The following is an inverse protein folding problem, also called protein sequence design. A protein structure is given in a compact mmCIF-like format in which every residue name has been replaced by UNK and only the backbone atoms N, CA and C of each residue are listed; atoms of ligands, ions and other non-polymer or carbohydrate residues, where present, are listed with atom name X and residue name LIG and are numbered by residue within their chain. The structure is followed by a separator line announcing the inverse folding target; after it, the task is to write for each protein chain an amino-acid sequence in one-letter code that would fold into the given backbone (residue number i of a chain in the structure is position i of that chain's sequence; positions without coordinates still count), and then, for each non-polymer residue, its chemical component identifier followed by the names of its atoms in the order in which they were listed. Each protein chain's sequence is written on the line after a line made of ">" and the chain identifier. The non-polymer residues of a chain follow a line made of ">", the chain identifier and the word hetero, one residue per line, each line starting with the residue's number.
data_IF_849201675897
#
_entry.id   IF_849201675897
#
_cell.length_a   1.000
_cell.length_b   1.000
_cell.length_c   1.000
_cell.angle_alpha   90.00
_cell.angle_beta   90.00
_cell.angle_gamma   90.00
#
_symmetry.space_group_name_H-M   'P 1'
#
loop_
_entity.id
_entity.type
_entity.pdbx_description
1 polymer ?
#
# COMPACT_ATOMS: atom_id res chain seq x y z
N UNK A 1 -12.93 29.28 44.01
CA UNK A 1 -11.77 28.11 43.72
C UNK A 1 -11.15 28.78 42.99
N UNK A 2 -9.75 28.62 44.01
CA UNK A 2 -8.58 29.16 43.81
C UNK A 2 -7.48 28.01 42.90
N UNK A 3 -6.86 28.91 42.48
CA UNK A 3 -5.13 28.74 40.82
C UNK A 3 -4.08 28.36 42.06
N UNK A 4 -4.36 27.14 42.24
CA UNK A 4 -2.22 26.77 42.26
C UNK A 4 -1.79 26.86 40.92
N UNK A 5 -0.64 27.98 41.78
CA UNK A 5 0.30 28.74 40.98
C UNK A 5 1.58 27.20 41.28
N UNK A 6 1.72 26.79 40.31
CA UNK A 6 3.31 26.07 40.01
C UNK A 6 4.53 26.59 39.98
N UNK A 7 5.83 26.70 41.07
CA UNK A 7 7.06 27.33 40.63
C UNK A 7 7.77 26.60 40.33
N UNK A 8 7.92 26.76 38.79
CA UNK A 8 9.14 26.17 38.41
C UNK A 8 10.78 26.46 38.57
N UNK A 9 11.26 25.06 39.12
CA UNK A 9 12.97 25.49 39.84
C UNK A 9 13.42 25.55 38.62
N UNK A 10 14.71 26.66 38.23
CA UNK A 10 15.30 27.05 37.47
C UNK A 10 16.91 25.77 37.52
N UNK A 11 17.67 25.38 36.90
CA UNK A 11 18.67 24.98 36.75
C UNK A 11 19.87 25.71 37.04
N UNK A 12 20.51 26.01 38.04
CA UNK A 12 22.06 26.33 38.40
C UNK A 12 23.17 25.56 37.67
N UNK A 13 23.86 25.96 37.11
CA UNK A 13 25.04 25.37 35.92
C UNK A 13 26.08 25.52 36.99
N UNK A 14 26.63 24.59 37.81
CA UNK A 14 28.24 24.85 38.19
C UNK A 14 28.94 23.69 37.92
N UNK A 15 30.28 24.12 36.89
CA UNK A 15 31.39 23.12 36.86
C UNK A 15 32.47 23.52 37.12
N UNK A 16 32.58 22.29 38.01
CA UNK A 16 34.04 22.35 38.49
C UNK A 16 34.49 20.39 38.48
N UNK A 17 35.15 19.96 37.87
CA UNK A 17 35.91 19.12 37.80
C UNK A 17 36.86 18.72 39.15
N UNK A 18 36.82 17.55 39.84
CA UNK A 18 37.86 17.26 40.76
C UNK A 18 37.40 15.44 40.59
N UNK A 19 38.77 15.25 40.44
CA UNK A 19 39.54 13.82 40.48
C UNK A 19 39.97 13.30 41.40
N UNK A 20 38.93 11.70 42.08
CA UNK A 20 39.91 11.23 43.11
C UNK A 20 39.45 9.84 42.99
N UNK A 21 40.36 8.71 42.51
CA UNK A 21 39.65 7.59 42.25
C UNK A 21 39.56 7.02 43.96
N UNK A 22 38.74 5.73 44.17
CA UNK A 22 38.64 4.57 45.16
C UNK A 22 37.53 3.81 44.10
N UNK A 23 38.27 2.39 44.14
CA UNK A 23 37.66 0.94 44.01
C UNK A 23 37.01 0.37 45.53
N UNK A 24 35.78 -0.10 45.87
CA UNK A 24 35.36 -0.65 46.64
C UNK A 24 34.37 -1.70 45.87
N UNK A 25 35.08 -2.97 46.30
CA UNK A 25 34.30 -4.06 45.88
C UNK A 25 33.05 -4.64 46.70
N UNK A 26 31.79 -5.39 46.72
CA UNK A 26 31.04 -6.10 46.98
C UNK A 26 29.81 -5.41 48.13
N UNK A 27 28.23 -5.54 47.18
CA UNK A 27 27.23 -5.94 48.10
C UNK A 27 26.01 -6.16 47.10
N UNK A 28 26.05 -6.89 46.40
CA UNK A 28 24.99 -7.67 46.85
C UNK A 28 23.31 -7.55 46.69
N UNK A 29 22.43 -7.84 45.63
CA UNK A 29 21.16 -8.19 45.95
C UNK A 29 20.35 -7.21 45.97
N UNK A 30 19.25 -6.58 45.08
CA UNK A 30 17.57 -6.06 45.23
C UNK A 30 17.11 -6.07 43.65
N UNK A 31 15.98 -6.63 43.56
CA UNK A 31 15.34 -6.25 42.45
C UNK A 31 15.60 -6.61 41.06
N UNK A 32 15.01 -7.63 40.59
CA UNK A 32 14.28 -7.22 38.83
C UNK A 32 13.52 -6.72 38.65
N UNK A 33 13.06 -5.47 38.74
CA UNK A 33 11.63 -5.03 38.07
C UNK A 33 12.17 -3.46 37.95
N UNK A 34 13.21 -3.04 36.83
CA UNK A 34 12.97 -1.77 36.29
C UNK A 34 12.46 -2.05 34.91
N UNK A 35 11.17 -1.61 34.61
CA UNK A 35 10.74 -2.17 33.53
C UNK A 35 11.82 -1.11 32.44
N UNK A 36 12.17 -1.46 31.44
CA UNK A 36 13.20 -1.44 30.36
C UNK A 36 11.78 0.07 29.55
N UNK A 37 12.56 0.93 29.18
CA UNK A 37 12.03 1.92 28.57
C UNK A 37 11.47 1.77 27.23
N UNK A 38 9.88 1.42 27.01
CA UNK A 38 9.47 1.59 25.99
C UNK A 38 10.47 2.26 24.62
N UNK A 39 11.37 1.80 23.90
CA UNK A 39 11.82 2.54 22.59
C UNK A 39 11.26 2.23 21.91
N UNK A 40 9.78 3.68 22.00
CA UNK A 40 9.29 3.88 20.88
C UNK A 40 10.09 4.11 19.33
N UNK A 41 10.53 2.91 18.69
CA UNK A 41 10.68 2.81 17.45
C UNK A 41 9.65 4.10 16.71
N UNK A 42 10.53 5.15 16.76
CA UNK A 42 9.97 6.18 15.51
C UNK A 42 10.63 6.36 14.23
N UNK A 43 9.53 6.05 13.45
CA UNK A 43 9.74 5.97 12.20
C UNK A 43 10.09 7.37 11.34
N UNK A 44 11.51 7.58 11.03
CA UNK A 44 12.49 8.43 10.36
C UNK A 44 11.14 8.62 9.25
N UNK A 45 10.84 10.09 9.88
CA UNK A 45 10.20 10.63 8.83
C UNK A 45 11.01 11.55 7.77
N UNK A 46 10.87 10.62 6.42
CA UNK A 46 11.99 10.85 5.16
C UNK A 46 11.30 11.20 4.01
N UNK A 47 10.21 11.34 3.98
CA UNK A 47 9.39 10.98 2.89
C UNK A 47 9.20 12.35 2.36
N UNK A 48 9.35 12.90 1.36
CA UNK A 48 9.15 14.66 0.45
C UNK A 48 8.01 14.47 -0.05
N UNK A 49 7.95 15.59 -0.72
CA UNK A 49 6.28 15.72 -1.21
C UNK A 49 6.39 15.12 -2.67
N UNK A 50 8.05 15.12 -3.05
CA UNK A 50 7.75 14.32 -5.05
C UNK A 50 8.16 12.80 -4.34
N UNK A 51 8.56 12.58 -3.69
CA UNK A 51 8.71 10.81 -3.67
C UNK A 51 7.47 10.39 -2.83
N UNK A 52 6.76 11.17 -1.92
CA UNK A 52 5.01 10.68 -1.53
C UNK A 52 3.92 10.58 -2.90
N UNK A 53 4.67 11.36 -3.78
CA UNK A 53 3.38 11.69 -5.52
C UNK A 53 4.05 10.46 -6.14
N UNK A 54 5.01 10.27 -6.22
CA UNK A 54 6.01 8.97 -6.81
C UNK A 54 5.50 7.77 -6.50
N UNK A 55 5.43 7.55 -4.95
CA UNK A 55 5.03 6.44 -4.31
C UNK A 55 3.40 5.90 -4.63
N UNK A 56 3.01 6.90 -4.36
CA UNK A 56 1.06 7.37 -4.38
C UNK A 56 0.91 6.63 -6.21
N UNK A 57 1.48 7.38 -6.87
CA UNK A 57 1.48 7.04 -8.60
C UNK A 57 1.75 5.59 -8.75
N UNK A 58 2.99 5.29 -8.55
CA UNK A 58 3.43 3.94 -8.56
C UNK A 58 2.53 2.57 -8.06
N UNK A 59 1.72 3.30 -6.81
CA UNK A 59 0.59 1.96 -6.30
C UNK A 59 -0.51 2.18 -6.96
N UNK A 60 -0.85 3.43 -7.57
CA UNK A 60 -2.50 3.14 -8.08
C UNK A 60 -2.64 2.86 -9.57
N UNK A 61 -1.26 2.99 -9.89
CA UNK A 61 -0.63 2.48 -12.02
C UNK A 61 -0.46 1.25 -11.67
N UNK A 62 -1.73 0.07 -11.81
CA UNK A 62 -1.59 -1.51 -11.36
C UNK A 62 -2.39 -2.19 -12.79
N UNK A 63 -2.15 -3.19 -12.81
CA UNK A 63 -2.14 -4.09 -14.11
C UNK A 63 -3.69 -3.73 -14.51
N UNK A 64 -4.44 -3.05 -13.75
CA UNK A 64 -5.84 -2.67 -13.84
C UNK A 64 -6.40 -2.28 -15.59
N UNK A 65 -5.51 -1.35 -15.62
CA UNK A 65 -5.28 -0.74 -16.40
C UNK A 65 -5.01 -1.79 -18.30
N UNK A 66 -4.74 -2.62 -18.16
CA UNK A 66 -5.14 -3.77 -19.11
C UNK A 66 -5.88 -4.48 -19.39
N UNK A 67 -6.85 -4.72 -18.12
CA UNK A 67 -7.91 -5.60 -17.98
C UNK A 67 -9.19 -4.48 -18.34
N UNK A 68 -9.41 -3.69 -17.56
CA UNK A 68 -10.64 -2.98 -16.81
C UNK A 68 -11.08 -2.12 -18.40
N UNK A 69 -10.09 -1.72 -19.60
CA UNK A 69 -10.78 -1.35 -20.82
C UNK A 69 -11.63 -1.97 -21.62
N UNK A 70 -11.27 -3.59 -21.75
CA UNK A 70 -12.05 -4.23 -22.25
C UNK A 70 -13.36 -4.70 -21.51
N UNK A 71 -13.63 -4.67 -20.62
CA UNK A 71 -14.52 -4.95 -19.48
C UNK A 71 -15.21 -3.50 -19.81
N UNK A 72 -15.28 -2.74 -19.96
CA UNK A 72 -15.80 -1.22 -19.60
C UNK A 72 -16.21 -1.14 -21.20
N UNK A 73 -15.46 -1.00 -22.15
CA UNK A 73 -15.94 -1.14 -23.30
C UNK A 73 -17.25 -1.86 -23.81
N UNK A 74 -16.93 -3.55 -23.37
CA UNK A 74 -18.21 -4.48 -23.53
C UNK A 74 -19.33 -4.18 -22.86
N UNK A 75 -19.58 -3.15 -21.78
CA UNK A 75 -20.15 -3.22 -20.57
C UNK A 75 -21.32 -1.73 -20.99
N UNK A 76 -20.36 -0.68 -21.39
CA UNK A 76 -20.61 0.39 -22.44
C UNK A 76 -20.97 0.23 -23.64
N UNK A 77 -21.05 -0.51 -24.46
CA UNK A 77 -21.33 -0.71 -26.12
C UNK A 77 -20.68 0.54 -26.79
N UNK A 78 -19.88 1.23 -26.64
CA UNK A 78 -20.01 2.80 -27.15
C UNK A 78 -18.46 2.98 -26.53
N UNK A 79 -17.49 3.48 -27.57
CA UNK A 79 -16.19 4.32 -27.16
C UNK A 79 -16.35 5.45 -26.50
N UNK A 80 -17.22 6.54 -26.62
CA UNK A 80 -17.53 7.93 -26.25
C UNK A 80 -17.99 7.99 -24.77
N UNK A 81 -18.91 6.47 -24.81
CA UNK A 81 -19.72 6.46 -23.15
C UNK A 81 -18.35 5.61 -22.40
N UNK A 82 -17.76 4.97 -22.96
CA UNK A 82 -16.92 4.59 -22.02
C UNK A 82 -15.66 5.42 -21.25
N UNK A 83 -15.33 6.76 -22.22
CA UNK A 83 -14.24 7.43 -21.70
C UNK A 83 -15.34 8.15 -20.25
N UNK A 84 -16.22 8.83 -20.48
CA UNK A 84 -17.00 8.95 -19.57
C UNK A 84 -17.35 8.64 -18.05
N UNK A 85 -16.91 7.12 -18.30
CA UNK A 85 -16.78 6.69 -17.26
C UNK A 85 -15.66 6.42 -16.65
N UNK A 86 -14.77 6.19 -17.19
CA UNK A 86 -13.63 6.44 -16.87
C UNK A 86 -13.06 7.58 -16.07
N UNK A 87 -13.69 9.17 -16.80
CA UNK A 87 -13.80 10.44 -16.22
C UNK A 87 -14.45 10.59 -15.02
N UNK A 88 -15.66 9.70 -14.87
CA UNK A 88 -16.54 9.83 -13.66
C UNK A 88 -16.01 8.37 -12.38
N UNK A 89 -15.35 7.73 -12.91
CA UNK A 89 -14.38 6.92 -12.00
C UNK A 89 -13.30 8.14 -11.16
N UNK A 90 -12.63 8.71 -11.88
CA UNK A 90 -11.31 9.16 -11.68
C UNK A 90 -11.98 10.75 -10.49
N UNK A 91 -13.29 11.53 -11.06
CA UNK A 91 -13.89 12.48 -10.24
C UNK A 91 -14.26 11.61 -8.81
N UNK A 92 -15.03 10.17 -8.71
CA UNK A 92 -15.14 9.64 -7.51
C UNK A 92 -13.88 9.13 -6.95
N UNK A 93 -13.04 8.60 -7.49
CA UNK A 93 -12.26 8.19 -6.87
C UNK A 93 -11.16 9.44 -6.14
N UNK A 94 -10.81 10.88 -6.71
CA UNK A 94 -10.89 12.19 -6.16
C UNK A 94 -11.03 12.07 -4.57
N UNK A 95 -12.72 12.36 -4.91
CA UNK A 95 -13.33 12.51 -3.32
C UNK A 95 -13.12 12.02 -2.56
N UNK A 96 -13.00 10.14 -2.70
CA UNK A 96 -12.40 9.16 -1.59
C UNK A 96 -10.80 9.74 -1.36
N UNK A 97 -10.32 9.77 -2.44
CA UNK A 97 -8.96 10.19 -1.84
C UNK A 97 -8.67 11.34 -0.96
N UNK A 98 -9.31 12.69 -1.07
CA UNK A 98 -9.78 13.76 0.02
C UNK A 98 -10.26 13.41 1.14
N UNK A 99 -11.29 12.63 1.08
CA UNK A 99 -11.87 12.17 2.05
C UNK A 99 -11.19 11.77 3.03
N UNK A 100 -9.96 10.59 2.69
CA UNK A 100 -8.98 9.50 3.44
C UNK A 100 -7.87 10.70 3.37
N UNK A 101 -7.73 12.17 2.88
CA UNK A 101 -6.46 12.58 3.56
C UNK A 101 -6.85 13.35 4.77
N UNK A 102 -8.17 14.01 4.52
CA UNK A 102 -8.58 14.61 6.23
C UNK A 102 -8.50 13.77 7.22
N UNK A 103 -8.97 12.53 7.19
CA UNK A 103 -9.10 11.10 7.94
C UNK A 103 -7.47 11.03 8.58
N UNK A 104 -6.43 10.83 7.33
CA UNK A 104 -5.56 10.57 7.85
C UNK A 104 -4.54 11.85 8.46
N UNK A 105 -4.89 13.04 8.29
CA UNK A 105 -4.27 14.38 9.08
C UNK A 105 -5.18 14.40 10.51
N UNK A 106 -6.15 13.37 10.76
CA UNK A 106 -6.31 13.73 11.87
C UNK A 106 -6.20 13.03 12.64
N UNK A 107 -6.17 11.79 12.05
CA UNK A 107 -6.06 10.17 13.17
C UNK A 107 -4.53 10.07 12.76
N UNK A 108 -3.35 10.18 13.79
CA UNK A 108 -1.97 10.15 13.42
C UNK A 108 -1.69 8.52 14.51
N UNK A 109 -2.39 7.67 14.32
CA UNK A 109 -1.95 6.31 14.82
C UNK A 109 -1.66 5.10 13.76
N UNK A 110 -0.98 4.86 13.60
CA UNK A 110 -0.56 3.30 13.09
C UNK A 110 -2.03 2.66 12.57
N UNK A 111 -2.02 1.97 11.60
CA UNK A 111 -2.88 1.01 11.36
C UNK A 111 -3.71 1.16 9.83
N UNK A 112 -3.93 2.18 9.46
CA UNK A 112 -4.50 3.05 8.59
C UNK A 112 -6.00 2.86 8.39
N UNK A 113 -6.51 2.36 7.68
CA UNK A 113 -7.81 1.82 7.64
C UNK A 113 -8.32 1.46 8.47
N UNK A 114 -8.30 -0.16 9.31
CA UNK A 114 -8.50 -0.44 10.34
C UNK A 114 -8.50 0.43 11.42
N UNK A 115 -7.60 1.35 11.97
CA UNK A 115 -7.29 2.36 12.97
C UNK A 115 -8.57 3.32 13.02
N UNK A 116 -8.96 4.02 11.46
CA UNK A 116 -10.17 4.61 11.46
C UNK A 116 -11.25 4.09 11.76
N UNK A 117 -11.68 3.28 11.50
CA UNK A 117 -12.71 2.51 12.10
C UNK A 117 -12.58 1.99 13.26
N UNK A 118 -12.23 1.97 13.69
CA UNK A 118 -11.56 1.72 15.17
C UNK A 118 -11.96 2.87 16.12
N UNK A 119 -11.46 3.94 15.54
CA UNK A 119 -11.58 5.31 16.28
C UNK A 119 -13.11 5.81 16.19
N UNK A 120 -13.55 5.64 14.80
CA UNK A 120 -14.97 6.17 14.27
C UNK A 120 -16.38 5.24 15.00
N UNK A 121 -15.84 3.90 15.09
CA UNK A 121 -17.08 2.95 15.32
C UNK A 121 -16.60 2.04 16.07
N UNK A 122 -15.37 1.71 17.07
CA UNK A 122 -14.79 1.10 18.15
C UNK A 122 -14.79 -0.15 17.55
N UNK A 123 -14.52 -0.91 18.46
CA UNK A 123 -13.33 -1.95 18.24
C UNK A 123 -14.21 -3.93 17.65
N UNK A 124 -15.74 -3.17 17.84
CA UNK A 124 -16.31 -4.53 17.44
C UNK A 124 -16.34 -4.50 15.79
N UNK A 125 -16.69 -3.22 15.40
CA UNK A 125 -16.53 -2.73 13.68
C UNK A 125 -15.78 -2.71 13.37
N UNK A 126 -14.81 -2.14 13.89
CA UNK A 126 -13.34 -2.83 13.75
C UNK A 126 -13.14 -3.76 13.35
N UNK A 127 -13.06 -4.84 14.00
CA UNK A 127 -13.00 -6.77 14.23
C UNK A 127 -13.69 -7.10 12.94
N UNK A 128 -14.86 -7.06 12.94
CA UNK A 128 -15.87 -7.29 11.52
C UNK A 128 -15.26 -6.86 10.30
N UNK A 129 -14.63 -5.82 10.19
CA UNK A 129 -14.35 -5.40 9.13
C UNK A 129 -12.69 -5.92 8.61
N UNK A 130 -12.29 -6.05 9.48
CA UNK A 130 -10.71 -6.64 9.44
C UNK A 130 -11.07 -7.89 8.81
N UNK A 131 -12.43 -9.07 9.70
CA UNK A 131 -12.41 -10.07 9.83
C UNK A 131 -12.82 -10.07 7.84
N UNK A 132 -14.12 -9.43 7.39
CA UNK A 132 -14.47 -9.38 5.74
C UNK A 132 -13.56 -9.22 4.92
N UNK A 133 -12.25 -8.29 5.83
CA UNK A 133 -11.20 -7.59 4.82
C UNK A 133 -10.20 -8.72 4.36
N UNK A 134 -10.27 -9.51 5.12
CA UNK A 134 -8.78 -10.94 5.56
C UNK A 134 -9.61 -11.88 4.46
N UNK A 135 -11.23 -12.36 4.57
CA UNK A 135 -11.95 -13.45 4.06
C UNK A 135 -12.21 -13.10 2.77
N UNK A 136 -12.51 -12.38 2.34
CA UNK A 136 -13.14 -11.72 1.50
C UNK A 136 -12.77 -10.89 0.25
N UNK A 137 -12.66 -9.51 0.58
CA UNK A 137 -12.20 -8.50 -0.23
C UNK A 137 -10.63 -8.33 -0.67
N UNK A 138 -9.86 -9.41 0.13
CA UNK A 138 -8.34 -9.11 -0.27
C UNK A 138 -7.87 -10.50 -1.54
N UNK A 139 -8.72 -11.60 -0.70
CA UNK A 139 -8.53 -12.68 -1.89
C UNK A 139 -9.35 -12.60 -2.81
N UNK A 140 -10.45 -11.90 -2.84
CA UNK A 140 -11.17 -12.12 -4.36
C UNK A 140 -10.51 -10.74 -5.40
N UNK A 141 -9.95 -9.71 -4.43
CA UNK A 141 -8.85 -8.90 -5.41
C UNK A 141 -7.57 -9.66 -6.23
N UNK A 142 -6.76 -10.55 -5.18
CA UNK A 142 -5.72 -11.47 -5.99
C UNK A 142 -6.67 -12.36 -6.99
N UNK A 143 -7.44 -12.94 -6.86
CA UNK A 143 -8.27 -14.25 -7.73
C UNK A 143 -8.23 -13.01 -9.27
N UNK A 144 -8.86 -12.39 -9.06
CA UNK A 144 -9.51 -11.64 -10.19
C UNK A 144 -7.71 -11.40 -11.48
N UNK A 145 -6.66 -10.52 -10.41
CA UNK A 145 -5.35 -10.47 -11.22
C UNK A 145 -5.02 -11.80 -11.44
N UNK A 146 -4.91 -12.65 -10.80
CA UNK A 146 -4.59 -13.72 -10.66
C UNK A 146 -5.09 -14.77 -12.18
N UNK A 147 -6.22 -14.29 -12.29
CA UNK A 147 -7.37 -15.28 -13.52
C UNK A 147 -7.08 -14.37 -14.65
N UNK A 148 -6.72 -12.77 -14.49
CA UNK A 148 -6.15 -12.59 -15.61
C UNK A 148 -5.09 -12.38 -16.10
N UNK A 149 -4.15 -12.71 -15.05
CA UNK A 149 -2.58 -13.46 -15.57
C UNK A 149 -2.96 -14.83 -16.37
N UNK A 150 -3.65 -15.74 -16.36
CA UNK A 150 -3.55 -17.36 -16.32
C UNK A 150 -4.08 -16.91 -18.28
N UNK A 151 -5.07 -16.07 -17.90
CA UNK A 151 -5.60 -15.25 -19.64
C UNK A 151 -4.59 -14.91 -20.56
N UNK A 152 -3.98 -14.07 -20.06
CA UNK A 152 -2.88 -13.31 -20.98
C UNK A 152 -2.12 -13.69 -21.70
N UNK A 153 -1.62 -14.81 -20.41
CA UNK A 153 -0.57 -15.90 -20.98
C UNK A 153 -0.40 -16.89 -22.16
N UNK A 154 -2.41 -17.68 -21.98
CA UNK A 154 -2.55 -18.34 -22.81
C UNK A 154 -3.45 -18.14 -24.18
N UNK A 155 -3.80 -16.94 -24.20
CA UNK A 155 -4.19 -16.00 -25.30
C UNK A 155 -3.25 -16.11 -26.72
N UNK A 156 -2.47 -16.04 -26.48
CA UNK A 156 -1.31 -15.95 -27.75
C UNK A 156 -1.37 -17.40 -28.02
N UNK A 157 -1.18 -18.42 -27.39
CA UNK A 157 -0.73 -19.82 -27.76
C UNK A 157 -1.72 -20.80 -28.60
N UNK A 158 -2.80 -20.35 -27.64
CA UNK A 158 -4.55 -20.87 -28.26
C UNK A 158 -5.29 -20.12 -29.19
N UNK A 159 -4.70 -18.81 -29.65
CA UNK A 159 -5.16 -17.96 -31.11
C UNK A 159 -5.46 -18.67 -32.42
N UNK A 160 -6.28 -19.20 -33.18
CA UNK A 160 -7.58 -18.41 -33.24
C UNK A 160 -8.30 -19.57 -31.93
N UNK A 161 -7.91 -20.48 -31.83
CA UNK A 161 -9.20 -20.96 -31.01
C UNK A 161 -9.24 -20.73 -29.27
N UNK A 162 -10.63 -20.64 -28.91
CA UNK A 162 -10.77 -19.76 -27.78
C UNK A 162 -9.98 -20.88 -26.35
N UNK A 163 -9.36 -20.31 -25.61
CA UNK A 163 -8.53 -21.13 -24.53
C UNK A 163 -9.76 -21.64 -23.35
N UNK A 164 -9.86 -22.69 -23.38
CA UNK A 164 -10.35 -23.76 -22.46
C UNK A 164 -10.32 -23.27 -21.17
N UNK A 165 -11.59 -23.15 -20.31
CA UNK A 165 -11.47 -22.93 -19.21
C UNK A 165 -10.86 -23.57 -18.16
N UNK A 166 -10.47 -24.87 -17.97
CA UNK A 166 -9.51 -25.27 -17.54
C UNK A 166 -8.11 -25.13 -17.44
N UNK A 167 -7.44 -24.92 -18.30
CA UNK A 167 -5.90 -24.30 -19.02
C UNK A 167 -6.42 -22.99 -18.20
N UNK A 168 -6.88 -22.38 -18.19
CA UNK A 168 -6.78 -20.45 -17.45
C UNK A 168 -6.97 -21.28 -16.17
N UNK A 169 -7.47 -22.21 -15.45
CA UNK A 169 -7.42 -22.38 -14.17
C UNK A 169 -6.50 -22.84 -13.83
N UNK A 170 -5.86 -23.77 -14.68
CA UNK A 170 -4.19 -24.36 -13.99
C UNK A 170 -2.99 -24.11 -13.87
N UNK A 171 -3.10 -22.80 -15.12
CA UNK A 171 -2.18 -21.67 -15.51
C UNK A 171 -2.14 -20.55 -14.01
N UNK A 172 -3.58 -20.27 -13.98
CA UNK A 172 -3.94 -19.31 -12.81
C UNK A 172 -3.02 -19.86 -11.59
N UNK A 173 -3.99 -20.97 -10.60
CA UNK A 173 -3.40 -21.79 -9.87
C UNK A 173 -1.51 -22.24 -9.88
N UNK A 174 -0.87 -22.42 -10.57
CA UNK A 174 0.54 -22.65 -11.05
C UNK A 174 1.31 -21.25 -10.99
N UNK A 175 0.83 -20.18 -11.34
CA UNK A 175 1.46 -18.75 -11.42
C UNK A 175 1.19 -18.27 -9.86
N UNK A 176 -0.26 -18.32 -9.65
CA UNK A 176 -0.52 -18.16 -7.52
C UNK A 176 0.32 -18.99 -6.85
N UNK A 177 0.76 -20.14 -7.13
CA UNK A 177 1.69 -21.43 -6.55
C UNK A 177 2.90 -20.99 -6.08
N UNK A 178 3.45 -20.41 -7.49
CA UNK A 178 4.56 -19.67 -7.56
C UNK A 178 4.89 -18.46 -7.14
N UNK A 179 4.08 -17.37 -7.21
CA UNK A 179 4.01 -16.23 -6.36
C UNK A 179 3.98 -16.25 -4.93
N UNK A 180 3.25 -17.07 -4.82
CA UNK A 180 3.06 -17.63 -3.11
C UNK A 180 4.42 -18.39 -2.81
N UNK A 181 4.94 -19.08 -3.03
CA UNK A 181 6.43 -19.78 -2.60
C UNK A 181 7.52 -18.51 -2.96
N UNK A 182 8.02 -18.03 -3.89
CA UNK A 182 8.83 -16.34 -4.35
C UNK A 182 8.63 -15.99 -2.68
N UNK A 183 7.62 -15.72 -2.26
CA UNK A 183 7.01 -14.56 -1.37
C UNK A 183 7.32 -14.86 0.34
N UNK A 184 7.31 -16.65 0.49
CA UNK A 184 7.61 -17.39 1.11
C UNK A 184 9.38 -17.42 1.23
N UNK A 185 9.90 -17.57 0.42
CA UNK A 185 10.95 -18.23 0.53
C UNK A 185 12.22 -16.70 0.53
N UNK A 186 11.57 -15.86 -0.11
CA UNK A 186 12.26 -14.61 -0.03
C UNK A 186 11.41 -13.01 -0.13
N UNK A 187 10.82 -12.40 0.59
CA UNK A 187 10.51 -11.02 0.44
C UNK A 187 10.96 -9.75 -0.23
N UNK A 188 12.73 -10.21 -0.11
CA UNK A 188 13.54 -8.74 -1.20
C UNK A 188 12.87 -9.25 -2.17
N UNK A 189 13.61 -10.73 -2.68
CA UNK A 189 13.00 -11.24 -4.21
C UNK A 189 11.94 -10.50 -4.69
N UNK A 190 10.76 -10.71 -3.60
CA UNK A 190 9.69 -10.22 -4.17
C UNK A 190 9.07 -8.96 -4.65
N UNK A 191 9.93 -7.94 -4.02
CA UNK A 191 10.24 -6.95 -4.15
C UNK A 191 10.75 -6.07 -4.97
N UNK A 192 11.98 -7.16 -5.80
CA UNK A 192 13.02 -6.93 -6.42
C UNK A 192 12.16 -6.57 -8.12
N UNK A 193 11.68 -7.86 -7.88
CA UNK A 193 10.62 -8.47 -8.86
C UNK A 193 9.26 -7.23 -9.27
N UNK A 194 8.56 -6.62 -7.80
CA UNK A 194 7.72 -5.67 -8.38
C UNK A 194 7.96 -4.59 -8.44
N UNK A 195 9.17 -4.16 -8.08
CA UNK A 195 9.72 -3.08 -8.80
C UNK A 195 10.22 -2.51 -10.20
N UNK A 196 10.50 -3.99 -10.74
CA UNK A 196 11.09 -4.06 -12.36
C UNK A 196 9.66 -4.10 -12.97
N UNK A 197 8.36 -4.90 -12.30
CA UNK A 197 7.08 -5.03 -12.90
C UNK A 197 6.86 -3.70 -13.08
N UNK A 198 7.14 -2.41 -11.53
CA UNK A 198 6.38 -1.67 -12.04
C UNK A 198 6.58 -0.54 -13.12
N UNK A 199 7.96 -0.88 -13.53
CA UNK A 199 8.88 -0.48 -14.33
C UNK A 199 8.36 -0.83 -15.71
N UNK A 200 8.31 -2.06 -15.98
CA UNK A 200 7.81 -2.55 -16.92
C UNK A 200 6.59 -2.02 -17.61
N UNK A 201 5.37 -1.88 -16.50
CA UNK A 201 4.25 -0.99 -16.84
C UNK A 201 4.49 0.21 -17.40
N UNK A 202 4.64 0.93 -16.63
CA UNK A 202 5.02 2.42 -17.13
C UNK A 202 5.96 2.27 -18.44
N UNK A 203 6.32 1.54 -18.78
CA UNK A 203 6.96 1.91 -20.06
C UNK A 203 6.20 1.48 -21.16
N UNK A 204 5.37 0.40 -20.52
CA UNK A 204 4.03 -0.31 -21.79
C UNK A 204 2.64 0.72 -22.31
N UNK A 205 2.69 1.10 -20.66
CA UNK A 205 1.77 2.48 -20.84
C UNK A 205 2.07 3.87 -21.82
N UNK A 206 3.50 3.94 -21.56
CA UNK A 206 4.47 5.06 -22.74
C UNK A 206 4.15 4.43 -24.15
N UNK A 207 4.57 3.47 -24.47
CA UNK A 207 4.52 2.88 -25.70
C UNK A 207 3.59 2.91 -26.42
N UNK A 208 2.19 2.75 -25.39
CA UNK A 208 0.82 2.86 -26.03
C UNK A 208 0.32 4.27 -26.07
N UNK A 209 0.65 5.23 -25.34
CA UNK A 209 0.04 6.58 -25.36
C UNK A 209 0.91 7.56 -26.78
N UNK A 210 2.32 7.36 -26.77
CA UNK A 210 2.72 7.59 -28.26
C UNK A 210 2.20 7.62 -29.30
N UNK A 211 1.81 6.31 -29.69
CA UNK A 211 1.30 6.37 -31.34
C UNK A 211 0.06 6.56 -31.08
N UNK A 212 -0.51 6.52 -29.98
CA UNK A 212 -1.88 6.76 -30.11
C UNK A 212 -1.74 8.61 -30.47
N UNK A 213 -1.25 9.32 -29.75
CA UNK A 213 -1.27 10.50 -29.77
C UNK A 213 -0.71 11.10 -31.12
N UNK A 214 0.38 10.63 -31.32
CA UNK A 214 1.04 10.61 -33.11
C UNK A 214 -0.16 10.76 -34.06
N UNK A 215 -1.13 9.21 -33.93
CA UNK A 215 -2.37 9.12 -35.12
C UNK A 215 -3.23 10.37 -34.85
N UNK A 216 -3.47 10.54 -33.64
CA UNK A 216 -4.43 12.10 -33.29
C UNK A 216 -4.35 13.43 -34.02
N UNK A 217 -2.75 13.68 -34.09
CA UNK A 217 -1.93 14.78 -34.48
C UNK A 217 -2.32 14.33 -36.06
N UNK A 218 -2.07 13.24 -36.43
CA UNK A 218 -2.26 13.13 -38.00
C UNK A 218 -3.63 13.20 -38.19
N UNK A 219 -4.85 13.42 -37.93
CA UNK A 219 -6.03 13.72 -38.32
C UNK A 219 -6.80 12.31 -38.72
N UNK A 220 -6.33 11.33 -37.93
CA UNK A 220 -6.95 9.88 -38.27
C UNK A 220 -7.48 9.07 -36.71
#
# INVERSE_FOLDING_TARGET
>A
MPRRTVSVPHPTRDLTPSNSGEKDPLKSNGDPSAGAPEEKVELRKKVTLLRGISIITGTIIGAGIFISPKGILKNSGSVGMSLVVWIACGILSLFGALSYAELGTSIKKSGGHYTYILEAFGPQVAFMRMWVDMIAIRPAGLAVIALAFGRYILEPIFMPCGVPEIAIKLATTIGLTAVMYLNSMSVSWTARIQIFLTFSKLLTIAIIIVPGVYLLFKGI
#
